data_IF_796910808479
#
_entry.id   IF_796910808479
#
_cell.length_a   1.000
_cell.length_b   1.000
_cell.length_c   1.000
_cell.angle_alpha   90.00
_cell.angle_beta   90.00
_cell.angle_gamma   90.00
#
_symmetry.space_group_name_H-M   'P 1'
#
loop_
_entity.id
_entity.type
_entity.pdbx_description
1 polymer ?
#
# COMPACT_ATOMS: atom_id res chain seq x y z
N UNK A 1 -36.66 4.36 2.91
CA UNK A 1 -36.03 5.63 3.46
C UNK A 1 -34.44 5.36 3.63
N UNK A 2 -33.80 5.24 3.13
CA UNK A 2 -32.29 5.34 2.93
C UNK A 2 -31.23 6.07 4.39
N UNK A 3 -31.20 5.69 5.52
CA UNK A 3 -30.68 6.96 6.19
C UNK A 3 -29.20 6.69 5.36
N UNK A 4 -28.81 7.67 5.19
CA UNK A 4 -27.40 8.05 4.57
C UNK A 4 -26.80 8.70 5.65
N UNK A 5 -25.92 7.67 6.56
CA UNK A 5 -25.03 8.30 7.31
C UNK A 5 -24.22 8.66 7.23
N UNK A 6 -23.70 10.28 6.65
CA UNK A 6 -23.03 11.07 6.82
C UNK A 6 -21.46 10.23 7.41
N UNK A 7 -20.40 10.30 7.07
CA UNK A 7 -19.13 9.88 7.78
C UNK A 7 -18.89 10.41 9.04
N UNK A 8 -19.14 9.67 10.02
CA UNK A 8 -18.71 10.30 11.39
C UNK A 8 -17.55 10.72 11.17
N UNK A 9 -16.74 12.03 12.30
CA UNK A 9 -15.74 12.23 12.69
C UNK A 9 -15.09 11.01 13.02
N UNK A 10 -13.97 10.74 12.94
CA UNK A 10 -13.18 9.55 13.39
C UNK A 10 -12.60 9.87 14.67
N UNK A 11 -12.85 10.71 15.23
CA UNK A 11 -12.49 11.58 16.77
C UNK A 11 -10.79 11.45 16.94
N UNK A 12 -9.61 11.90 16.30
CA UNK A 12 -8.48 11.47 15.64
C UNK A 12 -7.90 12.89 17.00
N UNK A 13 -7.18 12.14 18.05
CA UNK A 13 -6.02 13.15 18.78
C UNK A 13 -5.26 13.87 17.84
N UNK A 14 -5.02 15.14 18.29
CA UNK A 14 -3.98 16.47 18.23
C UNK A 14 -2.97 16.21 18.32
N UNK A 15 -2.26 14.67 18.35
CA UNK A 15 -1.19 14.50 18.93
C UNK A 15 -0.27 14.71 17.88
N UNK A 16 0.90 15.68 18.12
CA UNK A 16 2.21 15.72 16.96
C UNK A 16 3.30 14.57 16.69
N UNK A 17 3.27 13.96 18.35
CA UNK A 17 4.13 12.99 18.20
C UNK A 17 3.86 11.60 17.66
N UNK A 18 2.77 11.32 16.53
CA UNK A 18 2.30 10.04 16.43
C UNK A 18 2.12 10.13 14.70
N UNK A 19 2.14 8.59 14.34
CA UNK A 19 2.13 8.26 12.89
C UNK A 19 0.69 7.97 12.69
N UNK A 20 -0.45 8.12 11.70
CA UNK A 20 -1.37 7.41 10.78
C UNK A 20 -0.92 7.26 9.83
N UNK A 21 -0.95 5.89 9.71
CA UNK A 21 -0.80 5.18 8.17
C UNK A 21 -2.58 5.38 8.20
N UNK A 22 -2.82 5.78 6.34
CA UNK A 22 -3.64 6.13 5.68
C UNK A 22 -3.47 4.56 4.66
N UNK A 23 -4.54 3.61 4.43
CA UNK A 23 -4.87 3.11 3.72
C UNK A 23 -6.23 2.92 2.75
N UNK A 24 -6.21 3.05 1.58
CA UNK A 24 -7.60 3.24 0.93
C UNK A 24 -7.89 1.87 -0.33
N UNK A 25 -9.02 1.46 0.28
CA UNK A 25 -9.64 0.50 -0.54
C UNK A 25 -10.14 0.56 -1.79
N UNK A 26 -9.64 -0.33 -2.86
CA UNK A 26 -10.17 -0.56 -3.88
C UNK A 26 -11.98 -0.41 -4.11
N UNK A 27 -12.29 0.70 -4.99
CA UNK A 27 -13.45 0.68 -5.39
C UNK A 27 -14.56 -0.74 -5.31
N UNK A 28 -15.13 -1.12 -5.06
CA UNK A 28 -15.82 -2.52 -5.14
C UNK A 28 -16.24 -3.06 -6.37
N UNK A 29 -16.83 -2.39 -6.99
CA UNK A 29 -17.38 -2.59 -8.31
C UNK A 29 -15.96 -2.71 -9.35
N UNK A 30 -14.53 -2.11 -8.73
CA UNK A 30 -13.82 -2.09 -9.93
C UNK A 30 -12.59 -3.73 -9.27
N UNK A 31 -13.51 -4.13 -8.32
CA UNK A 31 -12.29 -5.99 -8.24
C UNK A 31 -13.48 -7.10 -8.40
N UNK A 32 -13.21 -8.12 -8.89
CA UNK A 32 -13.96 -9.66 -9.33
C UNK A 32 -14.10 -10.03 -8.17
N UNK A 33 -13.24 -9.68 -6.88
CA UNK A 33 -12.96 -10.62 -5.47
C UNK A 33 -12.77 -9.64 -4.57
N UNK A 34 -13.76 -9.16 -3.92
CA UNK A 34 -13.85 -8.16 -2.98
C UNK A 34 -13.55 -8.70 -1.59
N UNK A 35 -13.93 -9.50 -1.15
CA UNK A 35 -13.48 -10.65 -0.13
C UNK A 35 -12.31 -10.60 0.05
N UNK A 36 -11.12 -10.60 -0.84
CA UNK A 36 -9.95 -10.93 -1.06
C UNK A 36 -9.16 -9.61 -0.60
N UNK A 37 -9.88 -8.08 -1.36
CA UNK A 37 -9.41 -7.45 -0.87
C UNK A 37 -9.32 -6.77 0.66
N UNK A 38 -10.68 -7.81 1.40
CA UNK A 38 -10.26 -7.39 2.56
C UNK A 38 -9.39 -8.37 3.81
N UNK A 39 -9.25 -9.45 3.39
CA UNK A 39 -8.09 -10.40 3.69
C UNK A 39 -7.07 -9.53 3.41
N UNK A 40 -6.89 -8.85 2.62
CA UNK A 40 -5.08 -8.23 2.06
C UNK A 40 -5.19 -7.27 3.11
N UNK A 41 -6.33 -6.73 3.30
CA UNK A 41 -6.55 -5.38 4.13
C UNK A 41 -6.13 -5.94 5.54
N UNK A 42 -6.93 -6.79 5.94
CA UNK A 42 -6.26 -7.74 7.42
C UNK A 42 -4.60 -8.34 7.59
N UNK A 43 -4.27 -8.57 6.54
CA UNK A 43 -2.68 -8.74 6.66
C UNK A 43 -1.50 -7.34 6.71
N UNK A 44 -2.42 -6.18 6.26
CA UNK A 44 -1.62 -4.81 6.44
C UNK A 44 -1.70 -4.51 7.72
N UNK A 45 -3.33 -4.54 8.01
CA UNK A 45 -3.13 -4.45 9.80
C UNK A 45 -2.84 -4.84 10.45
N UNK A 46 -2.32 -6.49 10.06
CA UNK A 46 -1.39 -7.12 11.59
C UNK A 46 -0.21 -6.78 11.54
N UNK A 47 0.33 -6.43 10.08
CA UNK A 47 1.61 -5.82 9.93
C UNK A 47 2.12 -4.85 10.37
N UNK A 48 0.83 -3.64 10.29
CA UNK A 48 0.95 -2.39 10.81
C UNK A 48 0.81 -2.60 12.32
N UNK A 49 -0.06 -3.29 13.37
CA UNK A 49 -0.17 -3.39 14.21
C UNK A 49 0.98 -4.29 14.87
N UNK A 50 2.33 -4.79 14.08
CA UNK A 50 3.38 -5.46 14.81
C UNK A 50 4.66 -4.37 15.14
N UNK A 51 4.32 -2.67 14.77
CA UNK A 51 5.16 -2.12 15.67
C UNK A 51 5.38 -1.63 16.44
N UNK A 52 6.88 -1.78 16.72
CA UNK A 52 7.67 -1.53 18.14
C UNK A 52 7.09 -0.37 19.06
N UNK A 53 7.30 0.73 18.32
CA UNK A 53 6.66 1.99 18.83
C UNK A 53 5.16 2.07 18.65
N UNK A 54 4.39 1.95 19.66
CA UNK A 54 2.96 1.93 19.71
C UNK A 54 2.55 3.42 19.70
N UNK A 55 3.20 4.28 19.41
CA UNK A 55 2.58 5.97 19.19
C UNK A 55 2.00 5.80 17.62
N UNK A 56 1.04 5.01 17.23
CA UNK A 56 0.60 5.10 15.65
C UNK A 56 -0.95 4.49 15.60
N UNK A 57 -1.21 4.75 14.45
CA UNK A 57 -2.62 4.52 14.47
C UNK A 57 -3.11 4.55 12.56
N UNK A 58 -3.98 3.42 12.62
CA UNK A 58 -4.26 3.36 11.24
C UNK A 58 -5.77 4.09 10.85
N UNK A 59 -6.07 4.63 9.90
CA UNK A 59 -7.05 5.18 9.53
C UNK A 59 -7.51 4.75 7.68
N UNK A 60 -8.30 3.94 7.87
CA UNK A 60 -9.01 3.28 6.72
C UNK A 60 -10.10 3.77 5.85
N UNK A 61 -9.59 4.33 4.47
CA UNK A 61 -10.83 4.72 4.06
C UNK A 61 -11.10 3.93 2.52
N UNK A 62 -12.54 3.95 2.77
CA UNK A 62 -13.55 2.50 2.00
C UNK A 62 -14.50 3.53 0.94
N UNK A 63 -15.43 2.54 0.16
CA UNK A 63 -16.40 2.97 0.04
C UNK A 63 -17.73 2.09 0.31
N UNK A 64 -17.37 0.67 1.32
CA UNK A 64 -17.85 -0.15 1.79
C UNK A 64 -17.65 0.22 3.53
N UNK A 65 -18.71 -0.09 4.29
CA UNK A 65 -18.41 0.11 5.78
C UNK A 65 -17.32 -1.23 5.92
N UNK A 66 -16.30 -0.93 7.19
CA UNK A 66 -15.32 -1.96 7.34
C UNK A 66 -15.44 -1.77 9.00
N UNK A 67 -15.17 -3.33 8.94
CA UNK A 67 -15.52 -3.17 10.80
C UNK A 67 -13.81 -3.84 10.71
N UNK A 68 -12.81 -3.82 11.68
CA UNK A 68 -11.40 -4.08 11.38
C UNK A 68 -11.17 -5.45 12.58
N UNK A 69 -10.73 -6.04 12.65
CA UNK A 69 -10.56 -7.03 13.72
C UNK A 69 -10.60 -6.76 14.83
N UNK A 70 -10.84 -7.56 16.01
CA UNK A 70 -11.44 -6.88 17.34
C UNK A 70 -9.62 -7.30 18.40
N UNK A 71 -9.10 -8.11 17.51
CA UNK A 71 -7.58 -8.22 18.47
C UNK A 71 -6.59 -7.42 17.76
N UNK A 72 -6.78 -6.41 17.21
CA UNK A 72 -5.76 -5.58 17.09
C UNK A 72 -5.30 -4.83 18.32
N UNK A 73 -4.46 -4.74 18.58
CA UNK A 73 -3.40 -3.51 19.96
C UNK A 73 -3.50 -2.44 19.51
N UNK A 74 -3.72 -2.07 17.79
CA UNK A 74 -3.14 -0.51 16.99
C UNK A 74 -4.56 0.19 16.79
N UNK A 75 -4.86 1.63 17.40
CA UNK A 75 -6.52 1.89 16.93
C UNK A 75 -6.31 1.76 15.32
N UNK A 76 -7.81 1.26 14.83
CA UNK A 76 -7.84 1.52 13.57
C UNK A 76 -9.51 2.22 13.73
N UNK A 77 -9.18 3.55 12.83
CA UNK A 77 -10.64 3.96 12.80
C UNK A 77 -11.11 4.02 11.14
N UNK A 78 -12.08 3.94 10.51
CA UNK A 78 -12.79 3.89 9.28
C UNK A 78 -13.49 5.02 8.99
N UNK A 79 -13.06 5.22 7.71
CA UNK A 79 -14.07 6.48 7.23
C UNK A 79 -14.78 5.83 5.26
N UNK A 80 -16.12 5.87 5.47
CA UNK A 80 -16.98 5.69 4.15
C UNK A 80 -17.26 6.67 3.54
N UNK A 81 -17.36 6.44 2.34
CA UNK A 81 -17.35 7.68 1.02
C UNK A 81 -18.10 6.79 0.05
N UNK A 82 -18.43 7.77 -0.83
CA UNK A 82 -19.58 7.42 -1.75
C UNK A 82 -19.22 7.82 -3.21
N UNK A 83 -17.79 7.99 -3.51
CA UNK A 83 -17.19 8.21 -4.46
C UNK A 83 -17.11 7.03 -5.93
N UNK A 84 -17.61 7.71 -6.78
CA UNK A 84 -18.07 7.00 -8.25
C UNK A 84 -16.61 5.91 -8.49
N UNK A 85 -16.80 4.54 -8.80
CA UNK A 85 -15.77 3.83 -9.29
C UNK A 85 -15.14 4.20 -10.06
N UNK A 86 -13.64 4.32 -10.19
CA UNK A 86 -12.79 4.68 -11.48
C UNK A 86 -13.36 4.14 -12.89
N UNK A 87 -13.23 4.81 -14.18
CA UNK A 87 -13.70 4.68 -15.00
C UNK A 87 -13.19 3.52 -15.62
N UNK A 88 -14.65 2.96 -16.52
CA UNK A 88 -14.42 1.71 -16.98
C UNK A 88 -13.38 0.83 -17.09
N UNK A 89 -13.58 -0.47 -16.57
CA UNK A 89 -13.04 -1.51 -16.63
C UNK A 89 -11.68 -2.24 -17.94
N UNK A 90 -12.54 -1.36 -19.27
CA UNK A 90 -12.29 -1.80 -20.19
C UNK A 90 -11.37 -0.89 -20.68
N UNK A 91 -10.88 0.58 -19.65
CA UNK A 91 -9.82 1.40 -20.20
C UNK A 91 -8.30 0.76 -19.82
N UNK A 92 -7.52 1.65 -21.02
CA UNK A 92 -6.35 0.64 -21.26
C UNK A 92 -5.18 1.94 -20.65
N UNK A 93 -3.38 1.47 -20.15
CA UNK A 93 -2.78 2.14 -19.85
C UNK A 93 -2.61 3.53 -19.13
N UNK A 94 -2.53 4.46 -19.78
CA UNK A 94 -2.43 5.89 -18.99
C UNK A 94 -3.99 6.47 -18.22
N UNK A 95 -4.85 6.20 -18.91
CA UNK A 95 -6.56 6.34 -18.47
C UNK A 95 -6.60 5.64 -17.50
N UNK A 96 -6.78 4.87 -17.36
CA UNK A 96 -7.29 3.64 -16.62
C UNK A 96 -6.03 3.90 -15.38
N UNK A 97 -5.13 4.45 -15.56
CA UNK A 97 -3.90 4.53 -14.56
C UNK A 97 -4.55 5.98 -13.60
N UNK A 98 -4.74 6.98 -14.66
CA UNK A 98 -5.48 8.04 -14.18
C UNK A 98 -6.71 8.37 -13.24
N UNK A 99 -7.44 7.28 -13.89
CA UNK A 99 -8.69 7.13 -13.03
C UNK A 99 -8.17 6.20 -11.36
N UNK A 100 -7.27 5.41 -11.39
CA UNK A 100 -7.53 4.79 -10.45
C UNK A 100 -6.36 5.82 -9.04
N UNK A 101 -5.69 6.49 -10.20
CA UNK A 101 -5.11 7.69 -8.70
C UNK A 101 -5.93 8.50 -8.64
N UNK A 102 -7.19 9.19 -9.22
CA UNK A 102 -8.00 9.92 -9.07
C UNK A 102 -9.12 9.50 -7.42
N UNK A 103 -9.34 8.33 -7.71
CA UNK A 103 -9.41 7.15 -6.43
C UNK A 103 -9.00 7.53 -5.54
N UNK A 104 -7.74 6.59 -5.09
CA UNK A 104 -6.76 7.34 -4.47
C UNK A 104 -6.75 8.23 -3.85
N UNK A 105 -6.37 9.35 -4.43
CA UNK A 105 -6.16 10.53 -4.46
C UNK A 105 -7.15 11.33 -3.75
N UNK A 106 -8.52 11.15 -3.84
CA UNK A 106 -9.91 11.59 -3.37
C UNK A 106 -9.95 10.83 -1.76
N UNK A 107 -9.99 9.65 -1.68
CA UNK A 107 -10.00 8.94 -0.54
C UNK A 107 -8.65 10.08 0.48
N UNK A 108 -7.16 9.71 -0.19
CA UNK A 108 -6.31 10.25 0.64
C UNK A 108 -6.54 11.53 1.20
N UNK A 109 -7.46 12.86 0.00
CA UNK A 109 -7.88 13.81 0.61
C UNK A 109 -8.88 13.72 1.56
N UNK A 110 -10.29 12.85 1.47
CA UNK A 110 -10.67 12.69 2.97
C UNK A 110 -9.81 12.41 4.47
N UNK A 111 -9.10 11.68 3.97
CA UNK A 111 -8.14 11.22 5.44
C UNK A 111 -7.65 12.67 5.52
N UNK A 112 -6.48 13.36 4.82
CA UNK A 112 -6.30 14.85 5.04
C UNK A 112 -7.28 15.58 6.09
N UNK A 113 -8.53 15.97 5.71
CA UNK A 113 -9.05 16.67 6.02
C UNK A 113 -9.82 16.23 7.55
N UNK A 114 -9.42 15.23 8.38
CA UNK A 114 -9.34 14.21 9.41
C UNK A 114 -8.10 13.96 10.25
N UNK A 115 -7.26 14.37 9.87
CA UNK A 115 -5.89 14.04 10.63
C UNK A 115 -5.54 15.42 11.04
N UNK A 116 -5.59 15.75 12.06
CA UNK A 116 -5.21 17.48 12.56
C UNK A 116 -3.48 17.50 12.57
N UNK A 117 -3.31 16.36 13.16
CA UNK A 117 -1.38 17.01 13.19
C UNK A 117 -0.59 15.55 12.90
N UNK A 118 0.59 15.55 13.59
CA UNK A 118 1.62 13.91 13.07
C UNK A 118 2.05 13.86 12.12
N UNK A 119 2.27 12.76 11.78
CA UNK A 119 3.31 12.53 10.16
C UNK A 119 1.59 11.36 9.94
N UNK A 120 1.69 11.22 8.66
CA UNK A 120 0.98 11.04 7.88
C UNK A 120 1.73 10.08 7.10
N UNK A 121 1.45 8.31 7.04
CA UNK A 121 2.01 7.51 5.73
C UNK A 121 1.46 6.43 5.48
N UNK A 122 1.57 6.87 3.66
CA UNK A 122 0.48 6.30 2.90
C UNK A 122 0.80 4.79 2.56
N UNK A 123 0.02 3.58 2.96
CA UNK A 123 0.10 2.50 3.21
C UNK A 123 -0.75 1.14 1.91
N UNK A 124 -0.47 1.02 1.08
CA UNK A 124 -1.27 0.52 0.17
C UNK A 124 -2.17 -1.10 1.06
N UNK A 125 -3.31 -1.58 0.73
CA UNK A 125 -4.00 -2.64 1.84
C UNK A 125 -3.41 -3.74 1.25
N UNK A 126 -2.49 -3.84 0.41
CA UNK A 126 -1.82 -5.55 0.38
C UNK A 126 -0.48 -5.28 0.66
N UNK A 127 0.32 -4.38 1.47
CA UNK A 127 1.49 -4.65 1.66
C UNK A 127 1.94 -4.54 2.64
N UNK A 128 3.15 -4.09 3.72
CA UNK A 128 3.52 -4.98 4.89
C UNK A 128 4.65 -3.79 5.06
N UNK A 129 4.49 -2.99 6.71
CA UNK A 129 5.70 -2.45 6.89
C UNK A 129 6.77 -2.86 8.18
N UNK A 130 7.91 -2.37 7.93
CA UNK A 130 8.99 -3.14 8.99
C UNK A 130 8.80 -2.33 10.43
N UNK A 131 8.37 -3.25 11.93
CA UNK A 131 8.34 -3.04 12.96
C UNK A 131 9.17 -1.86 13.20
N UNK A 132 10.45 -1.74 12.99
CA UNK A 132 10.42 -0.66 13.71
C UNK A 132 10.45 0.91 12.75
N UNK A 133 9.62 1.14 11.76
CA UNK A 133 9.22 2.45 10.97
C UNK A 133 8.72 3.29 12.13
N UNK A 134 7.92 3.34 12.84
CA UNK A 134 7.15 4.28 13.59
C UNK A 134 8.54 4.75 14.15
N UNK A 135 9.12 4.06 15.19
CA UNK A 135 10.51 4.75 16.13
C UNK A 135 11.44 5.23 15.69
N UNK A 136 11.52 4.94 13.79
CA UNK A 136 12.60 5.89 12.91
C UNK A 136 12.05 7.19 12.29
N UNK A 137 10.68 6.88 12.51
CA UNK A 137 9.82 8.76 11.53
C UNK A 137 9.67 9.04 13.13
N UNK A 138 9.65 8.70 14.39
CA UNK A 138 9.25 9.62 15.30
C UNK A 138 10.57 9.76 16.30
N UNK A 139 11.52 9.11 15.86
CA UNK A 139 13.03 9.44 16.27
C UNK A 139 13.69 10.81 15.84
N UNK A 140 13.19 11.35 14.68
CA UNK A 140 13.65 12.84 14.38
C UNK A 140 12.66 14.00 14.22
N UNK A 141 11.71 14.25 14.44
CA UNK A 141 10.36 14.94 14.65
C UNK A 141 10.39 15.89 14.04
N UNK A 142 11.73 16.57 13.47
CA UNK A 142 11.72 17.94 13.19
C UNK A 142 12.12 17.41 11.55
N UNK A 143 12.08 16.49 11.18
CA UNK A 143 12.29 16.24 9.56
C UNK A 143 10.99 16.17 9.06
N UNK A 144 11.05 16.64 7.84
CA UNK A 144 9.55 17.03 6.92
C UNK A 144 8.87 15.55 6.45
N UNK A 145 9.63 14.44 6.92
CA UNK A 145 8.87 13.05 6.14
C UNK A 145 10.15 12.04 6.09
N UNK A 146 9.80 10.91 5.57
CA UNK A 146 10.78 10.09 4.77
C UNK A 146 10.00 9.17 3.40
N UNK A 147 11.21 8.53 2.74
CA UNK A 147 10.85 7.85 1.83
C UNK A 147 11.11 6.27 1.74
N UNK A 148 10.57 5.30 1.36
CA UNK A 148 11.48 4.06 1.69
C UNK A 148 12.08 3.60 -0.11
N UNK A 149 13.53 3.95 -0.01
CA UNK A 149 14.15 3.95 -0.83
C UNK A 149 14.44 2.14 -1.64
N UNK A 150 14.69 1.47 -0.39
CA UNK A 150 15.24 0.10 -0.71
C UNK A 150 14.12 -0.64 -0.20
N UNK A 151 13.10 -1.56 -0.31
CA UNK A 151 12.78 -2.66 0.16
C UNK A 151 12.64 -3.98 -0.23
N UNK A 152 11.42 -5.24 -0.08
CA UNK A 152 11.62 -6.26 -0.84
C UNK A 152 10.19 -6.41 -1.77
N UNK A 153 10.59 -7.19 -2.31
CA UNK A 153 9.23 -7.79 -3.71
C UNK A 153 8.85 -9.31 -2.78
N UNK A 154 7.54 -9.87 -2.35
CA UNK A 154 7.65 -10.75 -1.77
C UNK A 154 6.35 -11.24 -2.89
N UNK A 155 6.27 -12.52 -3.24
CA UNK A 155 5.59 -13.42 -4.47
C UNK A 155 4.75 -13.99 -2.94
N UNK A 156 3.54 -13.14 -3.10
CA UNK A 156 2.50 -14.21 -1.32
C UNK A 156 1.72 -15.58 -2.04
N UNK A 157 2.39 -15.66 -3.26
CA UNK A 157 1.49 -17.08 -4.09
C UNK A 157 3.01 -17.93 -3.75
N UNK A 158 3.92 -18.07 -3.86
CA UNK A 158 5.35 -18.77 -3.89
C UNK A 158 5.85 -18.64 -2.56
N UNK A 159 5.80 -17.60 -1.95
CA UNK A 159 6.66 -17.23 -0.68
C UNK A 159 7.68 -16.94 -0.69
N UNK A 160 8.31 -16.59 -1.48
CA UNK A 160 9.45 -16.06 -2.17
C UNK A 160 9.70 -14.20 -1.87
N UNK A 161 11.01 -13.94 -1.61
CA UNK A 161 11.36 -12.82 -1.43
C UNK A 161 12.64 -12.35 -2.24
N UNK A 162 12.46 -11.28 -3.01
CA UNK A 162 13.52 -10.20 -3.14
C UNK A 162 13.98 -9.22 -2.96
N UNK A 163 15.01 -8.77 -2.61
CA UNK A 163 15.20 -7.24 -2.55
C UNK A 163 14.47 -6.06 -4.04
N UNK A 164 14.34 -5.07 -3.26
CA UNK A 164 13.83 -4.31 -4.58
C UNK A 164 14.53 -2.66 -4.06
N UNK A 165 15.19 -2.66 -4.86
CA UNK A 165 15.86 -0.88 -5.25
C UNK A 165 14.93 0.06 -5.75
N UNK A 166 15.22 0.87 -5.39
CA UNK A 166 14.27 1.70 -6.33
C UNK A 166 12.58 1.92 -5.98
N UNK A 167 12.43 1.40 -4.11
CA UNK A 167 10.93 0.80 -4.07
C UNK A 167 10.26 1.84 -4.53
N UNK A 168 10.40 3.34 -3.74
CA UNK A 168 9.36 4.44 -3.79
C UNK A 168 8.99 4.48 -5.67
N UNK A 169 10.03 4.09 -6.67
CA UNK A 169 9.70 4.14 -7.92
C UNK A 169 8.26 3.10 -8.20
N UNK A 170 7.69 1.98 -7.64
CA UNK A 170 7.80 0.86 -7.56
C UNK A 170 6.04 0.81 -6.95
N UNK A 171 5.92 1.38 -5.74
CA UNK A 171 4.83 0.93 -4.56
C UNK A 171 4.76 2.25 -3.71
N UNK A 172 3.38 2.36 -3.37
CA UNK A 172 3.01 3.52 -2.77
C UNK A 172 3.08 3.31 -1.51
N UNK A 173 3.20 2.25 -0.84
CA UNK A 173 3.78 2.19 0.68
C UNK A 173 5.18 2.34 1.01
N UNK A 174 5.58 3.70 0.25
CA UNK A 174 6.85 4.77 0.44
C UNK A 174 6.88 5.78 0.84
N UNK A 175 5.69 6.18 1.23
CA UNK A 175 6.28 7.69 1.75
C UNK A 175 5.54 7.95 3.01
N UNK A 176 6.04 8.50 4.26
CA UNK A 176 5.48 9.78 5.03
C UNK A 176 6.10 10.77 5.41
N UNK A 177 5.34 11.50 5.78
CA UNK A 177 5.31 13.46 5.61
C UNK A 177 4.76 13.55 6.83
N UNK A 178 5.16 14.76 7.56
CA UNK A 178 4.54 16.10 8.48
C UNK A 178 3.17 16.48 7.53
N UNK A 179 1.97 16.26 8.45
CA UNK A 179 0.58 16.58 8.34
C UNK A 179 0.63 18.19 7.90
N UNK A 180 1.23 18.93 8.67
CA UNK A 180 1.62 20.19 8.22
C UNK A 180 2.10 20.59 6.91
N UNK A 181 2.78 20.49 6.48
CA UNK A 181 3.58 20.37 5.26
C UNK A 181 2.78 20.09 4.20
N UNK A 182 1.79 19.59 3.95
CA UNK A 182 0.56 19.46 2.95
C UNK A 182 -0.91 20.58 3.75
N UNK A 183 -1.31 21.76 2.48
CA UNK A 183 -1.63 22.40 2.96
C UNK A 183 -3.02 21.36 3.48
N UNK A 184 -4.20 22.33 4.03
CA UNK A 184 -5.55 22.12 4.30
C UNK A 184 -6.86 23.22 3.53
N UNK A 185 -7.53 22.46 2.43
CA UNK A 185 -8.14 23.06 2.22
C UNK A 185 -9.08 22.75 2.86
N UNK A 186 -10.18 23.59 3.42
CA UNK A 186 -11.45 23.37 4.17
C UNK A 186 -12.36 22.72 3.05
N UNK A 187 -12.27 21.82 3.70
CA UNK A 187 -12.97 20.38 2.83
C UNK A 187 -13.85 19.79 4.38
N UNK A 188 -15.27 19.25 4.05
CA UNK A 188 -15.80 18.94 4.79
C UNK A 188 -15.87 17.43 4.84
N UNK A 189 -16.20 16.93 6.32
CA UNK A 189 -16.28 15.55 6.25
C UNK A 189 -17.50 15.05 4.97
N UNK A 190 -17.65 14.29 4.51
CA UNK A 190 -18.16 14.07 3.55
C UNK A 190 -18.56 14.14 1.85
N UNK A 191 -17.63 15.25 1.65
CA UNK A 191 -16.96 15.95 0.24
C UNK A 191 -17.15 15.07 -0.60
N UNK A 192 -18.28 15.05 -1.50
CA UNK A 192 -17.71 14.39 -2.72
C UNK A 192 -16.86 14.54 -3.67
N UNK A 193 -16.54 13.66 -4.71
CA UNK A 193 -15.32 13.72 -5.66
C UNK A 193 -15.21 15.13 -6.48
N UNK A 194 -16.08 16.11 -6.49
CA UNK A 194 -16.73 17.12 -7.53
C UNK A 194 -16.17 18.43 -6.36
N UNK A 195 -16.98 18.37 -5.06
CA UNK A 195 -15.87 19.34 -4.20
C UNK A 195 -14.55 19.43 -3.90
N UNK A 196 -13.81 18.03 -3.61
CA UNK A 196 -12.51 17.71 -3.61
C UNK A 196 -11.68 17.90 -4.89
N UNK A 197 -12.30 18.11 -6.31
CA UNK A 197 -11.63 18.25 -7.44
C UNK A 197 -11.65 19.90 -7.14
N UNK A 198 -12.81 20.91 -6.61
CA UNK A 198 -12.59 22.19 -6.83
C UNK A 198 -12.05 22.38 -5.51
N UNK A 199 -11.69 21.66 -4.57
CA UNK A 199 -11.01 22.32 -3.53
C UNK A 199 -8.99 22.33 -3.45
N UNK A 200 -8.83 21.21 -4.11
CA UNK A 200 -7.21 20.42 -3.98
C UNK A 200 -6.92 20.52 -5.63
N UNK A 201 -7.74 20.54 -6.57
CA UNK A 201 -7.35 20.35 -8.11
C UNK A 201 -6.83 19.37 -8.46
N UNK A 202 -7.02 19.23 -9.95
CA UNK A 202 -7.16 18.03 -10.41
C UNK A 202 -5.91 17.08 -10.32
N UNK A 203 -4.97 17.79 -10.64
CA UNK A 203 -3.59 17.33 -10.72
C UNK A 203 -3.21 17.31 -8.81
N UNK A 204 -3.35 17.77 -8.42
CA UNK A 204 -2.38 17.12 -6.84
C UNK A 204 -3.12 16.07 -6.39
N UNK A 205 -4.82 16.08 -6.53
CA UNK A 205 -4.91 14.82 -6.31
C UNK A 205 -5.10 13.69 -7.34
N UNK A 206 -4.44 13.74 -8.49
CA UNK A 206 -3.78 12.64 -8.83
C UNK A 206 -2.46 12.04 -9.04
N UNK A 207 -1.73 13.37 -8.75
CA UNK A 207 -0.16 13.33 -9.24
C UNK A 207 0.26 13.23 -7.50
N UNK A 208 -0.42 14.12 -6.58
CA UNK A 208 0.42 14.22 -5.19
C UNK A 208 -0.02 13.06 -4.34
N UNK A 209 -1.94 13.44 -4.16
CA UNK A 209 -2.03 12.32 -3.25
C UNK A 209 -2.64 11.06 -3.91
N UNK A 210 -2.55 11.42 -4.99
CA UNK A 210 -3.36 9.80 -5.61
C UNK A 210 -1.90 8.66 -6.04
N UNK A 211 -0.86 9.53 -6.09
CA UNK A 211 0.71 9.22 -6.28
C UNK A 211 1.86 9.19 -5.60
N UNK A 212 2.88 8.09 -5.13
CA UNK A 212 3.54 8.16 -4.38
C UNK A 212 5.18 8.53 -4.90
N UNK A 213 5.26 9.87 -6.12
CA UNK A 213 6.22 9.98 -6.63
C UNK A 213 6.45 11.62 -6.41
N UNK A 214 5.24 12.69 -6.71
CA UNK A 214 6.05 13.85 -6.35
C UNK A 214 6.02 14.66 -5.08
N UNK A 215 4.89 14.01 -4.64
CA UNK A 215 5.02 14.38 -2.59
C UNK A 215 6.52 14.45 -2.22
N UNK A 216 7.59 13.20 -2.63
CA UNK A 216 8.67 13.33 -2.34
C UNK A 216 10.03 14.13 -2.76
N UNK A 217 9.60 14.77 -3.98
CA UNK A 217 10.32 15.47 -4.61
C UNK A 217 9.71 17.25 -3.66
N UNK A 218 8.72 17.60 -3.98
CA UNK A 218 8.41 18.50 -3.22
C UNK A 218 8.05 18.97 -1.58
N UNK A 219 8.78 17.90 -0.80
CA UNK A 219 8.66 18.27 0.29
C UNK A 219 9.80 17.80 1.16
N UNK A 220 11.38 17.23 -0.31
CA UNK A 220 12.51 17.28 0.24
C UNK A 220 12.46 16.23 1.00
N UNK A 221 11.67 15.14 0.88
CA UNK A 221 11.94 13.86 1.90
C UNK A 221 12.91 12.95 1.76
N UNK A 222 13.32 12.64 3.21
CA UNK A 222 15.01 11.66 3.22
C UNK A 222 14.57 10.27 3.50
N UNK A 223 15.40 9.77 2.97
CA UNK A 223 15.34 8.06 2.58
C UNK A 223 15.63 7.43 3.97
N UNK A 224 14.46 6.31 4.48
CA UNK A 224 14.78 5.99 5.47
C UNK A 224 16.20 4.67 5.41
N UNK A 225 17.02 4.77 6.70
CA UNK A 225 18.22 3.77 6.19
C UNK A 225 17.89 2.34 6.24
N UNK A 226 16.81 1.90 6.31
CA UNK A 226 16.85 0.49 6.25
C UNK A 226 15.75 0.16 5.16
N UNK A 227 15.38 -1.17 4.88
CA UNK A 227 14.89 -1.74 4.09
C UNK A 227 13.18 -2.23 4.76
N UNK A 228 12.35 -0.97 4.54
CA UNK A 228 11.57 -0.56 5.46
C UNK A 228 10.23 -0.85 4.93
N UNK A 229 9.63 -1.73 3.73
CA UNK A 229 8.32 -2.15 2.86
C UNK A 229 8.39 -3.10 1.87
N UNK A 230 7.53 -3.96 2.09
CA UNK A 230 7.55 -5.19 1.53
C UNK A 230 6.26 -4.82 0.27
N UNK A 231 6.89 -4.71 -0.61
CA UNK A 231 5.71 -4.90 -1.90
C UNK A 231 5.53 -6.30 -2.66
N UNK A 232 3.98 -6.49 -1.76
CA UNK A 232 3.20 -8.11 -1.89
C UNK A 232 2.64 -7.85 -3.48
N UNK A 233 3.34 -9.56 -4.05
CA UNK A 233 2.66 -9.77 -5.44
C UNK A 233 2.17 -10.93 -5.89
N UNK A 234 1.29 -10.78 -6.66
CA UNK A 234 0.56 -12.31 -7.25
C UNK A 234 -0.19 -12.48 -6.23
N UNK A 235 -0.99 -11.12 -5.42
CA UNK A 235 -1.97 -11.75 -4.73
C UNK A 235 -3.73 -11.28 -4.83
N UNK A 236 -3.68 -11.48 -6.61
CA UNK A 236 -4.81 -11.43 -7.63
C UNK A 236 -5.29 -9.44 -7.73
N UNK A 237 -4.83 -8.64 -6.23
CA UNK A 237 -5.88 -8.04 -6.72
C UNK A 237 -4.72 -6.37 -6.96
N UNK A 238 -3.34 -7.02 -7.15
CA UNK A 238 -2.94 -5.92 -7.47
C UNK A 238 -3.12 -5.29 -9.18
N UNK A 239 -3.02 -3.63 -8.87
CA UNK A 239 -3.50 -2.39 -10.14
C UNK A 239 -2.13 -2.97 -10.79
N UNK A 240 -0.98 -3.44 -10.08
CA UNK A 240 -0.14 -3.15 -11.36
C UNK A 240 0.23 -4.38 -11.55
N UNK A 241 0.55 -4.87 -13.38
CA UNK A 241 0.80 -6.25 -13.70
C UNK A 241 2.22 -6.88 -13.16
N UNK A 242 2.74 -6.05 -12.10
CA UNK A 242 4.47 -7.06 -12.10
C UNK A 242 4.33 -7.99 -11.56
N UNK A 243 4.62 -9.27 -12.20
CA UNK A 243 4.80 -10.75 -11.85
C UNK A 243 5.49 -10.84 -10.99
N UNK A 244 6.25 -12.27 -11.00
CA UNK A 244 7.21 -13.11 -10.22
C UNK A 244 8.49 -12.66 -9.86
N UNK A 245 8.74 -12.91 -8.37
CA UNK A 245 10.13 -12.25 -7.93
C UNK A 245 10.97 -13.35 -8.86
N UNK A 246 12.07 -13.17 -9.69
CA UNK A 246 12.76 -13.71 -10.67
C UNK A 246 14.61 -13.39 -9.28
N UNK A 247 15.03 -14.79 -9.27
CA UNK A 247 15.79 -14.84 -8.27
C UNK A 247 15.47 -15.19 -6.60
N UNK A 248 14.20 -14.86 -6.55
CA UNK A 248 14.02 -14.81 -5.17
C UNK A 248 14.47 -16.00 -4.00
N UNK A 249 14.55 -15.55 -2.56
CA UNK A 249 14.67 -16.67 -1.99
C UNK A 249 13.40 -16.87 -0.84
N UNK A 250 13.50 -18.12 -0.28
CA UNK A 250 11.86 -18.53 0.81
C UNK A 250 12.31 -17.13 2.17
N UNK A 251 10.97 -16.63 1.86
CA UNK A 251 11.21 -15.75 3.27
C UNK A 251 11.50 -16.22 4.65
N UNK A 252 12.76 -15.88 4.84
CA UNK A 252 13.23 -15.72 6.10
C UNK A 252 12.51 -15.34 7.44
N UNK A 253 12.23 -16.67 8.59
CA UNK A 253 11.33 -16.20 9.83
C UNK A 253 11.46 -15.26 10.78
N UNK A 254 13.04 -14.25 10.44
CA UNK A 254 12.90 -13.21 10.89
C UNK A 254 12.64 -12.07 10.53
N UNK A 255 12.84 -12.14 9.10
CA UNK A 255 11.89 -10.99 8.25
C UNK A 255 10.71 -11.29 8.33
N UNK A 256 10.19 -12.37 8.15
CA UNK A 256 8.46 -12.66 8.33
C UNK A 256 8.12 -11.83 9.76
N UNK A 257 8.69 -12.41 10.90
CA UNK A 257 8.36 -11.54 12.28
C UNK A 257 8.40 -10.29 12.03
N UNK A 258 9.42 -9.76 11.96
CA UNK A 258 10.16 -7.92 11.63
C UNK A 258 8.52 -7.39 10.84
N UNK A 259 8.15 -7.73 9.92
CA UNK A 259 7.47 -7.32 9.11
C UNK A 259 5.48 -7.84 9.57
N UNK A 260 5.37 -8.82 10.28
CA UNK A 260 4.22 -9.39 10.31
C UNK A 260 3.29 -9.97 9.76
N UNK A 261 4.29 -10.90 8.69
CA UNK A 261 3.84 -11.56 7.37
C UNK A 261 3.12 -12.91 8.29
N UNK A 262 2.63 -13.35 8.01
CA UNK A 262 2.04 -14.88 8.18
C UNK A 262 3.39 -15.55 6.85
N UNK A 263 4.04 -16.74 7.11
CA UNK A 263 4.86 -17.78 5.92
C UNK A 263 3.51 -18.65 5.52
N UNK A 264 3.92 -18.97 4.11
CA UNK A 264 3.51 -20.23 3.72
C UNK A 264 4.17 -21.47 4.23
N UNK A 265 2.80 -22.58 4.68
CA UNK A 265 3.34 -23.71 4.75
C UNK A 265 4.54 -24.29 3.41
N UNK A 266 5.37 -25.07 4.27
CA UNK A 266 6.43 -25.74 3.81
C UNK A 266 6.07 -26.42 2.24
N UNK A 267 5.21 -27.39 2.61
CA UNK A 267 4.98 -27.90 1.69
C UNK A 267 4.68 -27.16 -0.01
N UNK A 268 4.07 -26.57 0.12
CA UNK A 268 3.64 -25.43 -0.87
C UNK A 268 5.12 -24.80 -1.64
N UNK A 269 6.25 -25.15 -0.32
CA UNK A 269 7.78 -24.31 -0.87
C UNK A 269 8.28 -25.41 -1.80
N UNK A 270 8.09 -26.69 -1.18
CA UNK A 270 8.76 -27.89 -1.65
C UNK A 270 8.13 -28.15 -2.91
N UNK A 271 6.59 -27.97 -2.91
CA UNK A 271 6.34 -28.64 -4.63
C UNK A 271 6.75 -27.04 -5.54
N UNK A 272 7.00 -26.17 -4.64
CA UNK A 272 7.72 -24.90 -5.98
C UNK A 272 8.78 -25.23 -6.38
N UNK A 273 10.07 -25.57 -5.27
CA UNK A 273 10.96 -25.99 -5.80
C UNK A 273 11.21 -26.81 -6.87
N UNK A 274 10.81 -27.79 -6.82
CA UNK A 274 10.56 -28.82 -7.63
C UNK A 274 9.59 -28.52 -8.87
N UNK A 275 8.85 -27.38 -9.22
CA UNK A 275 8.27 -27.03 -10.07
C UNK A 275 9.41 -25.94 -11.19
N UNK A 276 10.22 -25.61 -10.16
CA UNK A 276 11.17 -23.95 -10.86
C UNK A 276 12.40 -24.75 -11.75
N UNK A 277 12.76 -26.02 -10.76
CA UNK A 277 13.78 -26.93 -11.24
C UNK A 277 13.65 -27.38 -12.38
N UNK A 278 12.24 -28.17 -12.80
CA UNK A 278 11.77 -28.87 -13.59
C UNK A 278 11.07 -27.41 -15.05
N UNK A 279 10.91 -25.91 -14.85
CA UNK A 279 10.99 -25.16 -15.36
C UNK A 279 12.84 -24.86 -15.75
N UNK A 280 13.11 -24.58 -15.33
CA UNK A 280 14.58 -24.38 -15.64
C UNK A 280 15.17 -25.35 -16.67
N UNK A 281 15.39 -26.77 -15.98
CA UNK A 281 15.59 -27.92 -16.53
C UNK A 281 14.73 -28.08 -18.30
N UNK A 282 13.65 -27.46 -18.46
CA UNK A 282 12.78 -27.39 -19.46
C UNK A 282 13.56 -26.45 -20.77
N UNK A 283 13.71 -25.16 -20.13
CA UNK A 283 14.15 -23.90 -20.54
C UNK A 283 15.81 -24.48 -21.07
N UNK A 284 16.77 -25.12 -19.86
CA UNK A 284 17.76 -25.15 -20.72
C UNK A 284 17.60 -26.18 -21.63
N UNK A 285 16.64 -27.78 -21.78
CA UNK A 285 16.61 -28.04 -22.72
C UNK A 285 16.42 -27.60 -24.33
N UNK A 286 15.59 -26.60 -24.00
CA UNK A 286 14.45 -25.40 -25.63
C UNK A 286 15.84 -25.28 -25.73
N UNK A 287 16.60 -24.23 -24.76
CA UNK A 287 18.26 -23.69 -25.70
C UNK A 287 19.05 -24.61 -26.31
N UNK A 288 19.06 -25.36 -25.67
CA UNK A 288 20.21 -26.75 -26.47
C UNK A 288 19.66 -27.36 -28.03
N UNK A 289 18.34 -27.57 -27.91
CA UNK A 289 17.01 -27.85 -29.10
C UNK A 289 17.29 -26.57 -29.76
N UNK A 290 17.22 -25.41 -29.71
CA UNK A 290 17.22 -24.30 -30.69
C UNK A 290 18.90 -24.09 -31.48
N UNK A 291 19.62 -24.34 -30.31
CA UNK A 291 20.75 -24.14 -31.06
C UNK A 291 21.45 -25.40 -32.08
N UNK A 292 20.85 -26.66 -32.01
CA UNK A 292 20.92 -28.32 -32.65
C UNK A 292 20.18 -27.85 -33.87
N UNK A 293 18.88 -27.10 -33.91
CA UNK A 293 18.29 -26.75 -35.23
C UNK A 293 18.64 -25.28 -36.12
N UNK A 294 19.87 -24.37 -35.54
CA UNK A 294 20.22 -23.46 -36.49
C UNK A 294 21.29 -23.65 -37.17
N UNK A 295 21.84 -25.05 -36.81
CA UNK A 295 23.41 -25.05 -37.33
C UNK A 295 23.33 -26.23 -38.40
N UNK A 296 21.87 -26.03 -39.02
CA UNK A 296 21.27 -27.52 -40.13
C UNK A 296 21.34 -26.49 -41.34
#
# INVERSE_FOLDING_TARGET
MATTTGPVDPGLSSEDDVVTFVTTLRHPDNTDDYPRVIELLEATLRSLDNQQDRRCRVLVVANRDYTPPRDLSIPVHTLTVDFPPPADHLEVGARRQAGVRLDRGSKHAVAMAVIPAGYVAYVDADDALSSRFVGHVLGSPERAGWFVDEGYRYDVRTGLVAEQPDFNTKCGSSLVFRRDRLGRPDVLLGATREELLEAWGDDVLRNELGSHRSLRERLSLEAVPFRAAFYCVNNGQNVSKKGAVGGGRPLPRSLAAEFGIQRLPLPHMLSWKLRVEAARAGRVLRRRLSTVRGGL
#
